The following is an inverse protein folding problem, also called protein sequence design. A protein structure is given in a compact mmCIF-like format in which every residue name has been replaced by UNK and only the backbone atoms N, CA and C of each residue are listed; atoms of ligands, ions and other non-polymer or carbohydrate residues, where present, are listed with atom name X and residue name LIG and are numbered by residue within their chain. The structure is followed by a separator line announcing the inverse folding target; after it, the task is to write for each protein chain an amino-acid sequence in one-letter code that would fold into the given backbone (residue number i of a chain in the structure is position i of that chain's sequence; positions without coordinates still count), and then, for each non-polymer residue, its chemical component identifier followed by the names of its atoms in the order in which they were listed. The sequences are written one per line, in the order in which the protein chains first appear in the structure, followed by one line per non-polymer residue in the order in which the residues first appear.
data_IF_427901219370
#
_entry.id   IF_427901219370
#
_cell.length_a   1.000
_cell.length_b   1.000
_cell.length_c   1.000
_cell.angle_alpha   90.00
_cell.angle_beta   90.00
_cell.angle_gamma   90.00
#
_symmetry.space_group_name_H-M   'P 1'
#
loop_
_entity.id
_entity.type
_entity.pdbx_description
1 polymer ?
#
# COMPACT_ATOMS: atom_id res chain seq x y z
N UNK A 1 -22.87 -35.51 41.91
CA UNK A 1 -22.63 -35.85 40.69
C UNK A 1 -23.76 -36.86 40.29
N UNK A 2 -24.60 -37.08 40.66
CA UNK A 2 -25.81 -38.29 39.82
C UNK A 2 -26.46 -37.48 39.16
N UNK A 3 -27.22 -35.91 39.56
CA UNK A 3 -27.67 -35.05 39.05
C UNK A 3 -27.25 -34.55 37.69
N UNK A 4 -26.54 -34.31 37.60
CA UNK A 4 -25.78 -33.80 36.24
C UNK A 4 -26.08 -34.54 35.42
N UNK A 5 -25.46 -35.92 35.22
CA UNK A 5 -25.36 -36.54 34.09
C UNK A 5 -26.64 -37.02 33.70
N UNK A 6 -28.08 -37.01 34.44
CA UNK A 6 -29.55 -36.91 33.89
C UNK A 6 -29.88 -35.45 33.21
N UNK A 7 -29.34 -34.48 33.71
CA UNK A 7 -29.91 -33.49 32.81
C UNK A 7 -29.29 -33.09 31.64
N UNK A 8 -27.70 -33.53 31.40
CA UNK A 8 -26.99 -33.69 29.89
C UNK A 8 -27.80 -34.50 28.86
N UNK A 9 -28.18 -35.86 29.22
CA UNK A 9 -28.53 -37.06 28.47
C UNK A 9 -29.80 -37.23 28.64
N UNK A 10 -30.87 -36.33 28.53
CA UNK A 10 -32.11 -36.27 27.78
C UNK A 10 -31.65 -35.67 26.25
N UNK A 11 -32.58 -36.87 25.47
CA UNK A 11 -32.25 -36.56 24.48
C UNK A 11 -33.53 -35.94 23.41
N UNK A 12 -32.49 -34.63 23.12
CA UNK A 12 -33.26 -33.29 22.45
C UNK A 12 -33.84 -34.16 21.42
N UNK A 13 -35.24 -34.03 21.59
CA UNK A 13 -36.22 -34.17 20.64
C UNK A 13 -35.42 -34.15 19.27
N UNK A 14 -35.58 -35.04 18.13
CA UNK A 14 -34.65 -35.16 17.23
C UNK A 14 -35.00 -33.88 16.15
N UNK A 15 -36.05 -33.32 16.51
CA UNK A 15 -36.85 -32.28 16.23
C UNK A 15 -35.80 -30.69 16.59
N UNK A 16 -35.97 -30.51 18.05
CA UNK A 16 -35.14 -29.52 18.50
C UNK A 16 -33.82 -29.67 17.84
N UNK A 17 -32.92 -30.11 17.71
CA UNK A 17 -31.38 -30.48 17.07
C UNK A 17 -31.42 -29.93 15.95
N UNK A 18 -32.46 -30.57 15.06
CA UNK A 18 -32.80 -29.93 13.74
C UNK A 18 -32.90 -28.37 13.74
N UNK A 19 -33.82 -28.17 14.39
CA UNK A 19 -34.47 -26.73 14.53
C UNK A 19 -33.24 -25.88 14.48
N UNK A 20 -32.30 -26.03 16.14
CA UNK A 20 -30.82 -25.37 16.26
C UNK A 20 -30.17 -25.54 15.19
N UNK A 21 -29.97 -26.51 14.41
CA UNK A 21 -29.21 -26.63 13.07
C UNK A 21 -29.48 -25.49 12.18
N UNK A 22 -30.95 -25.62 11.94
CA UNK A 22 -31.46 -25.11 11.00
C UNK A 22 -31.37 -23.22 10.74
N UNK A 23 -31.99 -23.31 12.50
CA UNK A 23 -31.56 -21.68 12.25
C UNK A 23 -30.14 -21.36 12.53
N UNK A 24 -29.38 -21.63 13.28
CA UNK A 24 -27.79 -21.26 12.61
C UNK A 24 -27.27 -21.39 11.69
N UNK A 25 -27.60 -22.18 10.40
CA UNK A 25 -27.33 -22.13 9.15
C UNK A 25 -28.18 -21.28 8.26
N UNK A 26 -29.24 -20.48 9.06
CA UNK A 26 -29.73 -19.65 8.22
C UNK A 26 -29.94 -18.15 9.03
N UNK A 27 -29.05 -18.48 9.93
CA UNK A 27 -28.33 -16.89 10.41
C UNK A 27 -26.98 -16.80 9.79
N UNK A 28 -26.27 -18.30 9.69
CA UNK A 28 -25.33 -17.81 8.98
C UNK A 28 -25.11 -17.65 7.47
N UNK A 29 -26.19 -18.04 6.84
CA UNK A 29 -26.69 -17.55 5.47
C UNK A 29 -27.02 -15.97 5.42
N UNK A 30 -27.67 -16.34 6.17
CA UNK A 30 -28.07 -14.53 5.88
C UNK A 30 -27.30 -13.71 6.26
N UNK A 31 -25.85 -13.94 7.29
CA UNK A 31 -24.70 -12.72 7.82
C UNK A 31 -23.84 -12.97 6.31
N UNK A 32 -23.76 -14.12 5.90
CA UNK A 32 -22.68 -14.24 4.52
C UNK A 32 -23.42 -13.33 3.41
N UNK A 33 -24.69 -13.33 3.53
CA UNK A 33 -25.80 -12.90 2.13
C UNK A 33 -25.00 -11.19 2.30
N UNK A 34 -25.39 -11.05 3.92
CA UNK A 34 -25.60 -9.68 3.93
C UNK A 34 -24.07 -8.71 3.75
N UNK A 35 -23.14 -9.71 4.64
CA UNK A 35 -21.50 -9.43 3.94
C UNK A 35 -20.80 -9.28 2.37
N UNK A 36 -21.59 -10.52 1.50
CA UNK A 36 -21.49 -10.19 0.13
C UNK A 36 -22.17 -9.01 -0.62
N UNK A 37 -23.14 -8.88 -0.02
CA UNK A 37 -23.82 -7.61 -1.09
C UNK A 37 -23.54 -6.14 -0.40
N UNK A 38 -22.61 -6.11 1.01
CA UNK A 38 -22.08 -4.74 1.09
C UNK A 38 -20.56 -5.13 0.43
N UNK A 39 -19.98 -6.03 -0.08
CA UNK A 39 -18.68 -5.94 -0.51
C UNK A 39 -18.96 -5.87 -2.12
N UNK A 40 -20.06 -6.47 -2.57
CA UNK A 40 -20.34 -6.52 -3.97
C UNK A 40 -20.78 -5.01 -3.81
N UNK A 41 -21.38 -4.16 -2.96
CA UNK A 41 -21.76 -2.94 -3.08
C UNK A 41 -20.52 -1.57 -3.40
N UNK A 42 -19.56 -2.08 -2.23
CA UNK A 42 -18.27 -1.78 -2.16
C UNK A 42 -17.35 -1.70 -3.25
N UNK A 43 -17.72 -3.47 -3.76
CA UNK A 43 -16.64 -3.18 -5.10
C UNK A 43 -17.06 -2.61 -6.20
N UNK A 44 -18.47 -2.64 -6.82
CA UNK A 44 -19.22 -1.80 -7.68
C UNK A 44 -18.88 0.11 -7.28
N UNK A 45 -19.02 0.16 -6.19
CA UNK A 45 -18.93 1.78 -6.00
C UNK A 45 -17.22 2.35 -6.04
N UNK A 46 -16.28 1.27 -5.60
CA UNK A 46 -14.90 1.61 -5.98
C UNK A 46 -14.08 1.27 -7.78
N UNK A 47 -15.30 0.79 -8.32
CA UNK A 47 -14.89 0.34 -9.82
C UNK A 47 -15.71 1.20 -11.15
N UNK A 48 -17.33 2.06 -10.32
CA UNK A 48 -17.77 2.23 -11.20
C UNK A 48 -18.27 3.83 -11.06
N UNK A 49 -17.59 4.57 -9.58
CA UNK A 49 -17.58 6.04 -9.47
C UNK A 49 -16.34 6.35 -9.78
N UNK A 50 -16.09 8.15 -10.60
CA UNK A 50 -15.07 8.71 -10.54
C UNK A 50 -14.23 9.17 -9.50
N UNK A 51 -15.03 8.63 -7.70
CA UNK A 51 -14.16 9.02 -6.82
C UNK A 51 -13.51 7.61 -6.15
N UNK A 52 -14.73 6.79 -6.42
CA UNK A 52 -13.85 5.26 -6.17
C UNK A 52 -12.67 5.08 -6.94
N UNK A 53 -12.40 5.32 -8.58
CA UNK A 53 -11.25 4.89 -9.18
C UNK A 53 -10.52 6.27 -8.90
N UNK A 54 -10.55 7.16 -8.37
CA UNK A 54 -9.42 8.13 -7.50
C UNK A 54 -9.07 7.30 -6.56
N UNK A 55 -9.58 7.03 -5.75
CA UNK A 55 -9.26 6.41 -4.45
C UNK A 55 -8.23 4.92 -4.76
N UNK A 56 -8.94 4.37 -5.33
CA UNK A 56 -8.36 2.85 -5.77
C UNK A 56 -6.65 3.30 -6.62
N UNK A 57 -6.77 4.31 -7.43
CA UNK A 57 -5.59 4.63 -7.54
C UNK A 57 -4.95 5.10 -6.90
N UNK A 58 -5.05 6.04 -6.05
CA UNK A 58 -4.56 6.75 -4.52
C UNK A 58 -3.35 5.22 -3.99
N UNK A 59 -4.68 4.69 -3.43
CA UNK A 59 -4.09 3.28 -2.90
C UNK A 59 -3.11 2.40 -3.53
N UNK A 60 -3.34 2.21 -4.66
CA UNK A 60 -2.35 1.41 -5.71
C UNK A 60 -0.75 2.21 -5.56
N UNK A 61 -1.19 3.48 -5.73
CA UNK A 61 0.18 4.53 -5.75
C UNK A 61 1.09 4.51 -4.47
N UNK A 62 0.20 4.31 -3.42
CA UNK A 62 0.63 3.78 -1.78
C UNK A 62 1.52 2.63 -1.90
N UNK A 63 1.91 1.44 -2.45
CA UNK A 63 2.05 0.38 -2.70
C UNK A 63 3.55 0.45 -2.60
N UNK A 64 4.43 -0.43 -1.72
CA UNK A 64 5.96 0.09 -2.16
C UNK A 64 6.65 -0.43 -3.31
N UNK A 65 5.93 -0.97 -4.41
CA UNK A 65 6.57 -1.91 -5.47
C UNK A 65 6.31 -0.98 -6.45
N UNK A 66 4.59 -1.08 -6.46
CA UNK A 66 3.63 -0.21 -7.16
C UNK A 66 3.82 1.10 -7.57
N UNK A 67 3.90 2.20 -6.52
CA UNK A 67 4.39 3.38 -6.77
C UNK A 67 3.15 3.97 -7.49
N UNK A 68 3.79 5.54 -8.13
CA UNK A 68 3.05 6.07 -9.20
C UNK A 68 3.20 5.47 -10.23
N UNK A 69 4.29 4.77 -10.58
CA UNK A 69 4.58 3.85 -11.49
C UNK A 69 3.28 3.06 -12.29
N UNK A 70 2.87 2.24 -11.39
CA UNK A 70 1.90 1.52 -11.84
C UNK A 70 0.53 2.13 -11.27
N UNK A 71 0.54 2.78 -10.44
CA UNK A 71 -0.39 3.37 -10.18
C UNK A 71 -0.88 4.53 -10.82
N UNK A 72 -0.73 4.99 -11.84
CA UNK A 72 -0.84 5.93 -12.94
C UNK A 72 -1.67 5.74 -14.23
N UNK A 73 -0.56 4.66 -14.62
CA UNK A 73 -1.61 3.83 -15.88
C UNK A 73 -2.71 2.87 -15.21
N UNK A 74 -3.05 2.47 -14.18
CA UNK A 74 -4.01 1.44 -13.54
C UNK A 74 -5.48 2.72 -13.46
N UNK A 75 -4.68 4.01 -12.54
CA UNK A 75 -6.39 5.15 -13.02
C UNK A 75 -6.24 5.11 -14.47
N UNK A 76 -5.95 5.58 -15.25
CA UNK A 76 -6.06 5.45 -16.74
C UNK A 76 -6.64 4.50 -17.17
N UNK A 77 -6.47 3.09 -17.34
CA UNK A 77 -6.76 2.07 -17.41
C UNK A 77 -8.29 1.59 -16.58
N UNK A 78 -8.87 2.45 -15.75
CA UNK A 78 -9.77 2.52 -15.15
C UNK A 78 -10.79 3.95 -15.37
N UNK A 79 -10.43 4.39 -16.10
CA UNK A 79 -11.42 5.40 -17.45
C UNK A 79 -10.91 6.78 -16.80
N UNK A 80 -10.21 6.88 -15.63
CA UNK A 80 -9.80 8.26 -14.94
C UNK A 80 -8.95 9.46 -16.04
N UNK A 81 -9.42 10.72 -16.09
CA UNK A 81 -8.72 11.60 -16.79
C UNK A 81 -7.15 11.80 -15.99
N UNK A 82 -5.97 11.65 -17.22
CA UNK A 82 -5.01 11.82 -16.97
C UNK A 82 -4.23 12.44 -16.22
N UNK A 83 -5.15 13.97 -16.36
CA UNK A 83 -4.72 14.97 -14.87
C UNK A 83 -5.13 14.30 -13.93
N UNK A 84 -6.19 13.48 -13.69
CA UNK A 84 -6.55 13.44 -12.43
C UNK A 84 -6.14 12.10 -11.64
N UNK A 85 -5.82 11.22 -12.86
CA UNK A 85 -5.18 10.18 -12.74
C UNK A 85 -3.26 10.27 -11.93
N UNK A 86 -2.68 11.00 -12.69
CA UNK A 86 -1.99 11.87 -11.93
C UNK A 86 -1.67 12.72 -11.06
N UNK A 87 -2.77 13.43 -10.12
CA UNK A 87 -3.01 14.02 -9.10
C UNK A 87 -3.01 12.99 -8.37
N UNK A 88 -3.89 11.74 -8.55
CA UNK A 88 -4.06 10.59 -7.67
C UNK A 88 -3.18 10.03 -7.13
N UNK A 89 -2.43 9.59 -8.26
CA UNK A 89 -1.10 8.88 -8.19
C UNK A 89 0.24 9.60 -7.40
N UNK A 90 0.30 10.84 -7.55
CA UNK A 90 1.13 11.70 -6.74
C UNK A 90 0.94 12.09 -5.35
N UNK A 91 -0.03 12.06 -5.18
CA UNK A 91 -0.48 12.38 -3.80
C UNK A 91 -0.74 10.57 -3.06
N UNK A 92 -0.96 9.90 -3.62
CA UNK A 92 -1.35 8.41 -2.82
C UNK A 92 0.46 7.70 -2.70
N UNK A 93 1.10 8.25 -3.99
CA UNK A 93 2.94 7.85 -3.42
C UNK A 93 3.61 9.02 -2.39
N UNK A 94 3.13 9.90 -1.82
CA UNK A 94 3.70 11.02 -1.29
C UNK A 94 2.90 10.59 0.10
N UNK A 95 1.85 9.85 0.84
CA UNK A 95 1.42 9.64 1.96
C UNK A 95 2.77 8.92 2.56
N UNK A 96 2.80 7.81 2.10
CA UNK A 96 4.00 7.37 3.10
C UNK A 96 5.49 7.90 3.29
N UNK A 97 5.73 8.96 2.57
CA UNK A 97 7.13 9.19 2.69
C UNK A 97 7.51 9.95 3.85
N UNK A 98 6.83 10.35 4.16
CA UNK A 98 7.22 11.25 5.32
C UNK A 98 6.85 10.07 7.16
N UNK A 99 6.31 9.44 6.43
CA UNK A 99 5.94 8.73 8.03
C UNK A 99 7.41 7.38 7.79
N UNK A 100 7.81 7.26 6.67
CA UNK A 100 9.32 6.60 6.18
C UNK A 100 10.33 7.25 6.98
N UNK A 101 10.33 8.26 6.69
CA UNK A 101 11.56 9.40 6.97
C UNK A 101 11.56 9.64 8.59
N UNK A 102 10.44 9.30 8.71
CA UNK A 102 10.16 9.58 10.52
C UNK A 102 10.58 8.75 11.11
N UNK A 103 9.96 7.22 10.82
CA UNK A 103 9.37 6.51 11.65
C UNK A 103 10.43 5.30 11.28
N UNK A 104 10.85 4.96 10.39
CA UNK A 104 11.88 3.84 10.12
C UNK A 104 13.57 3.83 10.57
N UNK A 105 14.14 4.47 11.39
CA UNK A 105 15.17 4.27 11.92
C UNK A 105 14.46 4.20 13.44
N UNK A 106 14.03 4.89 14.37
CA UNK A 106 13.31 4.02 15.17
C UNK A 106 12.39 2.95 15.34
N UNK A 107 12.03 2.54 14.46
CA UNK A 107 11.62 1.16 14.12
C UNK A 107 12.62 -0.04 13.67
N UNK A 108 13.24 0.35 13.10
CA UNK A 108 14.81 -0.78 12.75
C UNK A 108 15.49 -0.68 14.34
N UNK A 109 15.41 0.01 14.96
CA UNK A 109 16.65 -0.32 17.11
C UNK A 109 15.52 -0.58 17.25
N UNK A 110 14.09 -0.47 17.27
CA UNK A 110 13.03 -1.06 18.37
C UNK A 110 13.07 -2.48 17.82
N UNK A 111 12.87 -2.82 16.26
CA UNK A 111 13.19 -4.39 15.57
C UNK A 111 13.80 -5.06 16.13
N UNK A 112 15.59 -4.64 16.18
CA UNK A 112 16.99 -5.23 16.83
C UNK A 112 16.76 -5.66 18.25
N UNK A 113 16.27 -5.07 18.82
CA UNK A 113 16.31 -4.92 20.67
C UNK A 113 14.81 -6.15 21.05
N UNK A 114 14.25 -5.93 20.37
CA UNK A 114 12.48 -7.24 20.57
C UNK A 114 12.64 -7.98 19.53
N UNK A 115 12.94 -7.99 18.20
CA UNK A 115 13.23 -9.58 17.46
C UNK A 115 14.14 -9.41 17.13
N UNK A 116 15.73 -10.21 17.44
CA UNK A 116 16.71 -10.31 16.77
C UNK A 116 16.57 -11.12 15.75
N UNK A 117 16.11 -11.97 15.66
CA UNK A 117 15.94 -13.24 14.50
C UNK A 117 15.99 -12.43 13.03
N UNK A 118 15.28 -10.90 13.29
CA UNK A 118 14.71 -10.07 12.17
C UNK A 118 16.15 -9.18 11.67
N UNK A 119 17.23 -9.68 12.69
CA UNK A 119 17.90 -8.36 12.03
C UNK A 119 19.27 -8.26 11.19
N UNK A 120 19.35 -9.60 10.58
CA UNK A 120 19.98 -10.17 9.23
C UNK A 120 19.03 -9.15 8.17
N UNK A 121 17.67 -9.51 8.47
CA UNK A 121 16.66 -8.37 7.26
C UNK A 121 16.84 -6.93 7.51
N UNK A 122 16.68 -6.90 8.32
CA UNK A 122 16.83 -5.23 8.54
C UNK A 122 18.32 -4.76 7.71
N UNK A 123 19.46 -5.31 8.96
CA UNK A 123 21.00 -5.19 8.07
C UNK A 123 20.68 -5.54 6.79
N UNK A 124 20.45 -6.11 5.94
CA UNK A 124 20.38 -5.96 4.42
C UNK A 124 19.31 -5.18 3.74
N UNK A 125 18.23 -4.26 4.56
CA UNK A 125 17.50 -3.61 3.83
C UNK A 125 18.34 -2.15 3.88
N UNK A 126 19.41 -1.78 5.16
CA UNK A 126 20.01 -0.93 5.31
C UNK A 126 21.24 -1.00 4.78
N UNK A 127 21.48 -2.19 3.93
CA UNK A 127 22.93 -2.27 3.26
C UNK A 127 22.78 -1.57 1.38
N UNK A 128 21.47 -1.98 1.34
CA UNK A 128 20.82 -1.69 0.35
C UNK A 128 20.54 -0.10 0.03
N UNK A 129 20.23 0.36 0.95
CA UNK A 129 19.92 1.94 1.23
C UNK A 129 20.93 2.52 1.19
N UNK A 130 22.25 1.81 1.78
CA UNK A 130 23.68 2.75 1.84
C UNK A 130 24.32 2.48 0.58
N UNK A 131 24.25 1.23 0.18
CA UNK A 131 24.84 0.83 -1.65
C UNK A 131 24.30 1.98 -2.36
N UNK A 132 23.39 2.34 -2.06
CA UNK A 132 22.27 3.11 -3.29
C UNK A 132 22.56 5.24 -3.09
N UNK A 133 23.21 5.19 -1.98
CA UNK A 133 23.36 6.32 -0.70
C UNK A 133 24.55 6.56 -1.94
N UNK A 134 25.79 6.05 -2.13
CA UNK A 134 26.67 6.46 -2.24
C UNK A 134 26.95 7.47 -3.34
N UNK A 135 26.08 7.23 -4.36
CA UNK A 135 25.84 8.51 -5.81
C UNK A 135 25.11 9.37 -5.07
N UNK A 136 24.36 9.24 -3.88
CA UNK A 136 22.98 10.77 -3.12
C UNK A 136 24.24 11.19 -2.69
N UNK A 137 25.21 10.74 -1.89
CA UNK A 137 25.99 11.21 -0.87
C UNK A 137 27.15 12.49 -1.87
N UNK A 138 27.22 11.99 -2.89
CA UNK A 138 28.49 13.34 -3.96
C UNK A 138 27.74 14.67 -3.87
N UNK A 139 26.40 14.33 -4.03
CA UNK A 139 25.55 15.86 -4.35
C UNK A 139 24.02 16.10 -3.48
N UNK A 140 23.55 15.47 -2.30
CA UNK A 140 23.05 14.88 -1.16
C UNK A 140 21.13 15.36 -1.84
N UNK A 141 21.10 16.41 -2.12
CA UNK A 141 19.56 16.75 -2.57
C UNK A 141 19.66 16.68 -3.93
N UNK A 142 20.69 16.76 -5.01
CA UNK A 142 20.34 16.52 -6.07
C UNK A 142 20.38 15.15 -6.76
N UNK A 143 21.35 14.21 -6.00
CA UNK A 143 21.52 13.04 -6.28
C UNK A 143 19.87 12.25 -5.63
N UNK A 144 19.02 12.54 -4.95
CA UNK A 144 18.30 12.56 -4.18
C UNK A 144 16.92 12.36 -5.04
N UNK A 145 17.23 13.56 -5.40
CA UNK A 145 16.12 14.28 -6.77
C UNK A 145 16.33 13.44 -8.26
N UNK A 146 17.51 13.20 -8.44
CA UNK A 146 17.58 12.34 -9.39
C UNK A 146 17.40 11.18 -9.23
N UNK A 147 17.84 10.83 -8.18
CA UNK A 147 17.53 8.79 -7.91
C UNK A 147 16.03 8.87 -8.36
N UNK A 148 15.13 9.53 -7.43
CA UNK A 148 13.44 9.32 -7.68
C UNK A 148 12.93 10.01 -8.55
N UNK A 149 13.82 10.76 -9.73
CA UNK A 149 13.14 11.28 -11.05
C UNK A 149 13.25 10.23 -12.17
N UNK A 150 14.22 9.13 -12.28
CA UNK A 150 14.37 8.27 -13.02
C UNK A 150 13.62 7.32 -12.58
N UNK A 151 12.52 6.60 -13.77
CA UNK A 151 11.76 5.72 -13.55
C UNK A 151 12.46 4.58 -13.65
N UNK A 152 13.50 3.82 -13.15
CA UNK A 152 13.76 2.84 -12.96
C UNK A 152 13.24 1.61 -11.87
N UNK A 153 13.11 0.32 -12.21
CA UNK A 153 12.75 -0.40 -10.88
C UNK A 153 13.74 -0.58 -9.78
N UNK A 154 13.21 -0.27 -8.28
CA UNK A 154 13.42 -0.53 -7.21
C UNK A 154 14.31 1.02 -6.58
N UNK A 155 14.10 2.34 -7.86
CA UNK A 155 14.26 3.75 -7.24
C UNK A 155 12.93 4.55 -7.54
N UNK A 156 12.90 5.66 -6.99
CA UNK A 156 11.48 6.36 -6.77
C UNK A 156 10.99 6.29 -5.22
N UNK A 157 9.87 7.09 -4.54
CA UNK A 157 9.68 7.73 -3.18
C UNK A 157 9.93 6.72 -2.23
N UNK A 158 9.51 5.25 -1.96
CA UNK A 158 9.60 4.62 -0.95
C UNK A 158 11.31 4.63 -0.51
N UNK A 159 11.69 3.79 -1.77
CA UNK A 159 13.39 4.27 -1.61
C UNK A 159 14.21 5.34 -1.77
N UNK A 160 13.74 6.42 -2.51
CA UNK A 160 14.07 7.45 -1.81
C UNK A 160 14.16 8.54 0.24
N UNK A 161 12.90 7.53 0.24
CA UNK A 161 12.65 7.93 1.70
C UNK A 161 12.93 6.97 2.67
N UNK A 162 13.79 5.73 2.51
CA UNK A 162 14.60 4.98 2.93
C UNK A 162 15.96 5.43 2.93
N UNK A 163 16.30 6.00 1.73
CA UNK A 163 17.79 6.54 1.64
C UNK A 163 17.70 8.00 2.39
N UNK A 164 16.84 9.13 2.38
CA UNK A 164 17.05 10.15 2.92
C UNK A 164 16.98 9.88 4.73
N UNK A 165 15.89 8.83 5.01
CA UNK A 165 15.89 7.99 6.64
C UNK A 165 17.50 7.97 6.65
N UNK A 166 17.86 7.03 6.07
CA UNK A 166 19.40 6.65 6.58
C UNK A 166 20.22 7.92 6.49
N UNK A 167 20.05 8.58 5.55
CA UNK A 167 21.47 10.00 5.33
C UNK A 167 20.72 10.68 6.51
N UNK A 168 20.20 10.58 7.27
CA UNK A 168 19.55 11.89 8.38
C UNK A 168 18.81 13.22 7.75
N UNK A 169 18.76 13.17 6.46
CA UNK A 169 18.22 14.29 5.75
C UNK A 169 16.91 14.74 6.76
N UNK A 170 16.91 15.96 7.17
CA UNK A 170 15.77 16.73 7.19
C UNK A 170 14.85 16.91 6.64
N UNK A 171 13.23 16.30 6.95
CA UNK A 171 12.35 16.10 6.63
C UNK A 171 11.26 17.29 5.32
N UNK A 172 11.95 18.64 6.47
CA UNK A 172 11.58 20.68 5.48
C UNK A 172 12.48 19.81 4.12
N UNK A 173 13.87 19.21 4.00
CA UNK A 173 14.49 19.28 2.97
C UNK A 173 13.98 17.70 2.07
N UNK A 174 13.94 16.81 2.53
CA UNK A 174 13.63 15.18 1.74
C UNK A 174 12.38 15.45 1.31
N UNK A 175 11.11 15.99 1.84
CA UNK A 175 10.01 15.91 1.21
C UNK A 175 9.65 16.43 -0.09
N UNK A 176 10.56 17.56 -0.32
CA UNK A 176 10.32 18.62 -1.49
C UNK A 176 11.08 17.85 -2.41
N UNK A 177 12.08 17.59 -2.20
CA UNK A 177 12.82 16.72 -2.95
C UNK A 177 12.25 15.72 -3.73
N UNK A 178 11.93 14.35 -2.75
CA UNK A 178 11.50 13.62 -3.43
C UNK A 178 9.86 13.75 -4.23
N UNK A 179 9.19 14.60 -3.50
CA UNK A 179 7.95 15.48 -4.49
C UNK A 179 8.29 15.68 -5.92
N UNK A 180 9.32 16.54 -5.96
CA UNK A 180 9.92 17.02 -7.43
C UNK A 180 10.38 15.89 -8.08
N UNK A 181 10.83 14.75 -7.73
CA UNK A 181 11.82 13.44 -8.33
C UNK A 181 9.94 13.09 -8.67
N UNK A 182 9.38 12.56 -7.77
CA UNK A 182 8.34 11.67 -8.07
C UNK A 182 7.44 12.96 -9.20
N UNK A 183 6.73 14.06 -9.35
CA UNK A 183 6.38 14.97 -10.22
C UNK A 183 7.03 14.51 -12.01
N UNK A 184 8.54 14.28 -12.06
CA UNK A 184 9.22 14.77 -13.01
C UNK A 184 9.33 12.84 -13.34
N UNK A 185 9.20 11.74 -12.60
CA UNK A 185 8.81 10.05 -12.80
C UNK A 185 7.40 10.33 -13.59
N UNK A 186 6.14 10.98 -12.78
CA UNK A 186 5.53 11.06 -13.31
C UNK A 186 4.76 11.46 -14.93
N UNK A 187 5.59 12.62 -14.89
CA UNK A 187 5.67 13.03 -16.23
C UNK A 187 6.20 12.31 -17.40
N UNK A 188 7.55 11.92 -17.41
CA UNK A 188 8.20 10.22 -17.90
C UNK A 188 7.10 9.76 -18.35
N UNK A 189 6.40 9.07 -17.12
CA UNK A 189 5.59 7.80 -17.32
C UNK A 189 4.05 8.22 -18.08
N UNK A 190 3.60 9.15 -17.91
CA UNK A 190 2.16 10.05 -18.95
C UNK A 190 2.96 10.00 -19.89
N UNK A 191 4.09 10.77 -20.23
CA UNK A 191 4.77 10.64 -21.88
C UNK A 191 5.17 8.88 -22.51
N UNK A 192 5.79 8.16 -21.67
CA UNK A 192 5.47 6.82 -22.41
C UNK A 192 3.73 5.95 -22.93
N UNK A 193 3.42 6.39 -21.81
CA UNK A 193 2.15 5.62 -21.52
C UNK A 193 1.32 6.49 -22.73
N UNK A 194 1.40 7.53 -22.96
CA UNK A 194 0.48 8.35 -24.02
C UNK A 194 0.83 8.42 -25.77
N UNK A 195 2.61 8.19 -25.62
CA UNK A 195 3.62 8.38 -26.37
C UNK A 195 2.89 7.03 -27.47
N UNK A 196 2.69 5.64 -26.84
CA UNK A 196 2.40 4.22 -27.30
C UNK A 196 1.16 4.30 -27.60
N UNK A 197 -0.09 4.83 -27.19
CA UNK A 197 -1.01 5.10 -27.22
C UNK A 197 -1.65 5.89 -28.99
N UNK A 198 -0.55 6.36 -28.69
CA UNK A 198 -0.40 7.58 -30.07
C UNK A 198 -0.23 6.71 -31.21
N UNK A 199 0.73 6.08 -31.18
CA UNK A 199 1.67 5.06 -32.33
C UNK A 199 0.74 3.78 -32.80
N UNK A 200 -0.47 3.62 -31.49
CA UNK A 200 -1.43 2.31 -31.99
C UNK A 200 -2.37 2.95 -32.51
#
# INVERSE_FOLDING_TARGET
LHLYRTLILRPLRKGAFRAIILFKMRYYSAYISERRTMLDSLSLWLHETPLGETLLTMLISMLPVVELRGGLPAGVAMGLPIPVAFAASLVGNMIPVPFIILFVRPLFQWVRIHIPKLEGFISHLEARAEAKSADVLRYQTWGLLIFVAIPLPGTGAWTGALIAAVLNMRLKRAVPVIFLGVVIAGCIITLLTHGVSMLI
#
